data_IF_516662210875
#
_entry.id   IF_516662210875
#
_cell.length_a   1.000
_cell.length_b   1.000
_cell.length_c   1.000
_cell.angle_alpha   90.00
_cell.angle_beta   90.00
_cell.angle_gamma   90.00
#
_symmetry.space_group_name_H-M   'P 1'
#
loop_
_entity.id
_entity.type
_entity.pdbx_description
1 polymer ?
#
# COMPACT_ATOMS: atom_id res chain seq x y z
N UNK A 1 45.74 8.89 -4.22
CA UNK A 1 44.50 8.52 -3.50
C UNK A 1 43.42 8.69 -2.93
N UNK A 2 42.05 8.44 -3.44
CA UNK A 2 40.44 8.57 -3.32
C UNK A 2 40.43 8.60 -2.24
N UNK A 3 39.91 9.53 -1.07
CA UNK A 3 38.89 9.41 -0.08
C UNK A 3 37.82 9.30 -0.23
N UNK A 4 37.49 7.84 0.43
CA UNK A 4 36.03 7.39 0.27
C UNK A 4 35.48 8.37 2.23
N UNK A 5 34.96 8.87 1.09
CA UNK A 5 33.34 9.47 2.51
C UNK A 5 32.06 8.63 2.69
N UNK A 6 32.54 8.04 3.89
CA UNK A 6 31.55 7.05 4.74
C UNK A 6 30.39 7.84 5.22
N UNK A 7 29.27 7.37 4.90
CA UNK A 7 27.62 8.09 4.59
C UNK A 7 27.33 7.55 6.22
N UNK A 8 27.52 8.66 6.98
CA UNK A 8 27.09 8.72 8.62
C UNK A 8 25.50 8.41 8.41
N UNK A 9 25.20 6.64 8.50
CA UNK A 9 23.46 6.86 8.58
C UNK A 9 23.52 7.33 10.24
N UNK A 10 22.27 8.13 10.02
CA UNK A 10 21.94 8.94 11.70
C UNK A 10 20.88 7.77 12.12
N UNK A 11 20.93 7.36 13.11
CA UNK A 11 20.18 6.81 14.64
C UNK A 11 18.92 6.99 14.50
N UNK A 12 17.95 5.74 14.78
CA UNK A 12 16.63 6.08 14.65
C UNK A 12 16.11 7.00 15.86
N UNK A 13 16.44 7.43 16.79
CA UNK A 13 15.91 7.59 17.91
C UNK A 13 15.40 9.22 17.82
N UNK A 14 15.72 9.77 16.69
CA UNK A 14 14.88 11.03 16.86
C UNK A 14 14.13 11.66 15.45
N UNK A 15 13.33 11.07 15.35
CA UNK A 15 11.77 10.69 14.84
C UNK A 15 11.01 10.56 15.22
N UNK A 16 10.26 11.75 16.32
CA UNK A 16 9.36 11.91 17.21
C UNK A 16 7.75 10.88 16.66
N UNK A 17 7.52 10.33 17.66
CA UNK A 17 6.05 9.24 17.55
C UNK A 17 4.81 9.61 17.28
N UNK A 18 4.73 11.43 16.89
CA UNK A 18 3.78 11.70 16.13
C UNK A 18 3.35 11.22 14.92
N UNK A 19 1.87 10.88 14.85
CA UNK A 19 1.29 10.66 13.27
C UNK A 19 1.04 11.96 12.58
N UNK A 20 1.47 11.65 11.26
CA UNK A 20 1.47 13.14 10.47
C UNK A 20 -0.41 13.69 11.04
N UNK A 21 -0.38 15.05 10.69
CA UNK A 21 -1.60 15.42 10.72
C UNK A 21 -1.91 15.41 9.23
N UNK A 22 -3.40 14.90 9.01
CA UNK A 22 -3.94 14.94 7.77
C UNK A 22 -4.87 16.29 7.67
N UNK A 23 -4.42 17.03 6.99
CA UNK A 23 -5.15 18.01 6.56
C UNK A 23 -5.84 18.84 5.44
N UNK A 24 -5.87 17.29 4.55
CA UNK A 24 -6.52 18.06 3.14
C UNK A 24 -7.46 16.33 2.85
N UNK A 25 -8.50 16.87 2.25
CA UNK A 25 -9.61 16.16 1.41
C UNK A 25 -8.79 15.73 0.59
N UNK A 26 -8.36 14.08 0.35
CA UNK A 26 -8.33 13.77 -0.83
C UNK A 26 -6.97 13.54 -1.38
N UNK A 27 -5.86 14.07 -0.61
CA UNK A 27 -4.58 13.11 -0.70
C UNK A 27 -3.55 14.03 0.60
N UNK A 28 -3.55 12.35 1.54
CA UNK A 28 -2.99 13.11 3.07
C UNK A 28 -1.70 13.22 2.65
N UNK A 29 -1.35 13.84 3.78
CA UNK A 29 0.22 14.00 3.72
C UNK A 29 1.00 15.39 3.22
N UNK A 30 1.16 16.53 4.19
CA UNK A 30 1.81 17.67 3.09
C UNK A 30 3.54 16.92 2.85
N UNK A 31 3.84 16.56 1.72
CA UNK A 31 4.63 16.11 1.45
C UNK A 31 5.36 17.31 0.46
N UNK A 32 6.62 17.40 0.57
CA UNK A 32 7.62 18.31 -0.75
C UNK A 32 7.12 18.11 -1.96
N UNK A 33 6.92 18.23 -2.81
CA UNK A 33 6.78 18.49 -4.40
C UNK A 33 8.17 17.50 -4.55
N UNK A 34 9.26 17.74 -4.11
CA UNK A 34 10.30 17.36 -4.34
C UNK A 34 10.47 15.80 -3.78
N UNK A 35 9.44 15.41 -2.72
CA UNK A 35 9.86 14.34 -2.39
C UNK A 35 8.66 13.18 -2.59
N UNK A 36 7.45 13.96 -3.17
CA UNK A 36 6.39 13.04 -3.88
C UNK A 36 7.42 12.93 -5.17
N UNK A 37 7.83 13.54 -6.30
CA UNK A 37 8.63 13.33 -6.90
C UNK A 37 9.69 12.05 -7.07
N UNK A 38 10.28 11.86 -6.12
CA UNK A 38 11.28 11.41 -5.34
C UNK A 38 10.44 9.83 -5.30
N UNK A 39 9.31 10.05 -5.10
CA UNK A 39 8.59 8.49 -4.55
C UNK A 39 8.02 8.16 -5.30
N UNK A 40 7.31 9.06 -6.77
CA UNK A 40 7.00 8.38 -7.71
C UNK A 40 8.32 7.63 -8.77
N UNK A 41 9.10 8.12 -8.36
CA UNK A 41 10.57 7.89 -9.63
C UNK A 41 11.06 6.78 -8.75
N UNK A 42 10.80 5.99 -7.56
CA UNK A 42 11.46 5.23 -6.94
C UNK A 42 9.85 4.24 -7.35
N UNK A 43 8.62 4.51 -7.46
CA UNK A 43 7.97 3.32 -7.97
C UNK A 43 7.53 2.94 -9.58
N UNK A 44 8.50 3.99 -10.36
CA UNK A 44 8.47 3.46 -11.30
C UNK A 44 9.89 2.60 -11.66
N UNK A 45 11.35 2.79 -10.76
CA UNK A 45 12.15 1.88 -10.95
C UNK A 45 11.95 0.26 -9.99
N UNK A 46 10.47 0.40 -9.03
CA UNK A 46 10.38 -0.84 -8.32
C UNK A 46 8.87 -1.33 -9.32
N UNK A 47 8.61 -0.73 -10.22
CA UNK A 47 7.75 -1.50 -11.75
C UNK A 47 8.71 -2.44 -12.71
N UNK A 48 10.03 -1.86 -12.81
CA UNK A 48 10.82 -2.28 -13.34
C UNK A 48 11.18 -3.44 -13.14
N UNK A 49 12.15 -3.44 -11.26
CA UNK A 49 12.47 -4.40 -10.54
C UNK A 49 11.52 -4.95 -9.77
N UNK A 50 10.32 -5.46 -10.46
CA UNK A 50 9.35 -6.33 -9.33
C UNK A 50 9.65 -7.52 -9.40
N UNK A 51 9.66 -8.33 -8.24
CA UNK A 51 10.09 -9.53 -7.82
C UNK A 51 8.81 -10.70 -8.78
N UNK A 52 9.34 -11.96 -8.84
CA UNK A 52 8.36 -12.73 -9.80
C UNK A 52 7.14 -12.92 -8.73
N UNK A 53 7.07 -12.99 -7.55
CA UNK A 53 5.93 -12.88 -6.80
C UNK A 53 5.06 -11.50 -6.80
N UNK A 54 5.26 -10.35 -7.18
CA UNK A 54 4.70 -9.22 -7.79
C UNK A 54 3.95 -9.27 -8.90
N UNK A 55 4.79 -10.35 -10.00
CA UNK A 55 4.47 -10.54 -11.86
C UNK A 55 3.35 -11.16 -11.58
N UNK A 56 3.27 -12.26 -10.78
CA UNK A 56 2.51 -13.55 -10.73
C UNK A 56 1.37 -13.02 -10.24
N UNK A 57 1.03 -12.13 -9.35
CA UNK A 57 -0.30 -11.93 -9.08
C UNK A 57 -0.78 -10.51 -9.71
N UNK A 58 -0.01 -9.96 -10.22
CA UNK A 58 -0.25 -8.60 -11.20
C UNK A 58 -1.35 -9.62 -12.74
N UNK A 59 -0.37 -10.81 -12.77
CA UNK A 59 -1.05 -11.30 -14.24
C UNK A 59 -2.14 -11.97 -13.74
N UNK A 60 -2.15 -12.79 -12.82
CA UNK A 60 -3.43 -13.03 -12.22
C UNK A 60 -4.86 -11.87 -11.85
N UNK A 61 -4.33 -10.53 -11.65
CA UNK A 61 -5.64 -9.54 -11.69
C UNK A 61 -5.39 -9.20 -13.23
N UNK A 62 -4.95 -9.30 -13.97
CA UNK A 62 -4.79 -8.94 -15.03
C UNK A 62 -6.02 -9.96 -16.04
N UNK A 63 -6.02 -11.10 -15.31
CA UNK A 63 -7.03 -11.85 -15.93
C UNK A 63 -8.01 -12.41 -14.99
N UNK A 64 -7.79 -11.99 -13.72
CA UNK A 64 -9.37 -12.06 -13.29
C UNK A 64 -10.15 -10.90 -13.52
N UNK A 65 -11.31 -11.30 -13.70
CA UNK A 65 -12.01 -9.65 -14.48
C UNK A 65 -12.89 -9.50 -13.22
N UNK A 66 -12.37 -8.83 -12.22
CA UNK A 66 -12.86 -7.92 -10.85
C UNK A 66 -13.33 -7.16 -11.20
N UNK A 67 -14.18 -6.94 -12.41
CA UNK A 67 -15.03 -5.70 -12.72
C UNK A 67 -14.72 -4.13 -12.70
N UNK A 68 -15.33 -3.39 -11.92
CA UNK A 68 -15.08 -1.66 -11.53
C UNK A 68 -13.18 -2.21 -10.66
N UNK A 69 -12.84 -2.92 -10.33
CA UNK A 69 -11.73 -2.89 -8.84
C UNK A 69 -11.01 -3.00 -9.84
N UNK A 70 -9.72 -2.29 -9.54
CA UNK A 70 -8.54 -1.91 -10.50
C UNK A 70 -7.44 -2.36 -9.32
N UNK A 71 -6.45 -3.00 -9.84
CA UNK A 71 -5.49 -2.88 -8.49
C UNK A 71 -4.16 -2.57 -9.77
N UNK A 72 -3.53 -0.97 -8.84
CA UNK A 72 -2.63 -0.56 -9.82
C UNK A 72 -1.46 -0.92 -8.61
N UNK A 73 -0.03 -1.57 -9.86
CA UNK A 73 1.20 -1.89 -9.15
C UNK A 73 1.76 -0.74 -8.79
N UNK A 74 2.42 -0.90 -7.49
CA UNK A 74 3.31 0.30 -6.96
C UNK A 74 2.80 1.41 -7.09
N UNK A 75 1.49 1.58 -6.27
CA UNK A 75 0.87 2.84 -6.15
C UNK A 75 1.54 3.85 -5.12
N UNK A 76 1.59 5.18 -5.43
CA UNK A 76 2.02 6.04 -4.65
C UNK A 76 0.84 6.67 -3.34
N UNK A 77 0.65 6.09 -2.44
CA UNK A 77 -0.58 6.62 -1.51
C UNK A 77 -0.09 7.32 -0.66
N UNK A 78 -0.09 8.68 -0.76
CA UNK A 78 0.67 10.01 0.17
C UNK A 78 1.95 9.80 0.29
N UNK A 79 2.45 9.32 1.63
CA UNK A 79 3.96 9.60 1.43
C UNK A 79 4.81 7.92 1.59
N UNK A 80 3.58 7.11 0.90
CA UNK A 80 4.02 5.50 0.97
C UNK A 80 3.65 4.95 -0.13
N UNK A 81 4.70 3.60 -0.73
CA UNK A 81 4.64 3.56 -1.80
C UNK A 81 4.20 1.84 -1.56
N UNK A 82 2.87 1.59 -1.97
CA UNK A 82 2.36 -0.19 -1.77
C UNK A 82 2.34 -1.04 -2.74
N UNK A 83 2.34 -1.83 -2.84
CA UNK A 83 3.14 -2.91 -4.09
C UNK A 83 1.41 -2.75 -4.84
N UNK A 84 0.32 -3.45 -4.36
CA UNK A 84 -0.77 -3.05 -4.88
C UNK A 84 -1.84 -2.23 -4.48
N UNK A 85 -2.74 -1.05 -5.32
CA UNK A 85 -3.66 -0.37 -4.70
C UNK A 85 -5.08 -0.73 -5.85
N UNK A 86 -6.26 -1.02 -4.91
CA UNK A 86 -7.28 -0.18 -5.21
C UNK A 86 -8.47 0.62 -4.49
N UNK A 87 -8.03 2.02 -5.70
CA UNK A 87 -8.79 3.19 -4.93
C UNK A 87 -9.97 3.09 -4.32
N UNK A 88 -10.92 2.69 -5.55
CA UNK A 88 -12.32 2.23 -5.37
C UNK A 88 -12.86 1.66 -4.14
N UNK A 89 -11.97 0.46 -3.88
CA UNK A 89 -11.76 -0.35 -2.39
C UNK A 89 -11.66 0.57 -1.27
N UNK A 90 -10.68 1.10 -1.84
CA UNK A 90 -9.64 1.48 -0.13
C UNK A 90 -9.18 0.69 0.26
N UNK A 91 -8.35 -0.82 -0.57
CA UNK A 91 -7.64 -1.38 -0.08
C UNK A 91 -6.22 -1.69 -0.69
N UNK A 92 -5.31 -1.76 -0.05
CA UNK A 92 -3.79 -2.02 -0.56
C UNK A 92 -3.41 -3.21 -0.30
N UNK A 93 -2.75 -3.65 -0.77
CA UNK A 93 -1.83 -5.10 -0.66
C UNK A 93 -0.67 -5.02 -0.81
N UNK A 94 -0.08 -5.14 0.73
CA UNK A 94 1.90 -5.44 0.56
C UNK A 94 2.44 -6.65 0.23
N UNK A 95 3.20 -7.15 -0.05
CA UNK A 95 4.06 -8.44 -0.82
C UNK A 95 4.98 -8.46 0.50
N UNK A 96 5.05 -9.26 1.32
CA UNK A 96 6.04 -9.14 2.69
C UNK A 96 7.16 -10.23 1.93
N UNK A 97 8.47 -9.60 1.68
CA UNK A 97 9.69 -10.42 1.09
C UNK A 97 10.20 -10.75 1.98
N UNK A 98 10.88 -12.18 2.29
CA UNK A 98 11.50 -12.45 3.79
C UNK A 98 12.62 -11.42 3.92
N UNK A 99 13.03 -10.87 4.93
CA UNK A 99 13.73 -10.16 5.50
C UNK A 99 13.51 -8.35 5.68
N UNK A 100 12.29 -7.90 5.14
CA UNK A 100 12.01 -6.77 5.53
C UNK A 100 11.30 -6.55 6.75
N UNK A 101 11.97 -5.32 7.07
CA UNK A 101 11.97 -4.44 8.08
C UNK A 101 10.67 -3.98 8.96
N UNK A 102 9.92 -5.11 9.49
CA UNK A 102 8.54 -5.23 10.32
C UNK A 102 7.71 -3.94 10.76
N UNK A 103 8.62 -3.47 11.40
CA UNK A 103 8.79 -2.36 12.36
C UNK A 103 8.60 -0.85 11.41
N UNK A 104 8.68 -0.81 10.03
CA UNK A 104 9.32 0.47 9.57
C UNK A 104 7.29 0.16 8.62
N UNK A 105 7.30 -1.08 8.48
CA UNK A 105 6.30 -1.74 7.46
C UNK A 105 4.50 -1.51 8.38
N UNK A 106 4.53 -1.66 9.64
CA UNK A 106 3.92 -1.35 10.31
C UNK A 106 3.32 0.13 10.45
N UNK A 107 4.58 1.11 11.08
CA UNK A 107 4.29 2.42 11.31
C UNK A 107 3.01 3.23 9.83
N UNK A 108 3.77 2.31 9.04
CA UNK A 108 3.37 2.77 7.04
C UNK A 108 2.10 2.30 7.31
N UNK A 109 1.72 1.27 7.47
CA UNK A 109 0.18 0.99 7.46
C UNK A 109 -1.03 1.53 8.58
N UNK A 110 -0.73 2.00 9.71
CA UNK A 110 -1.05 2.89 10.72
C UNK A 110 -1.68 4.38 9.67
N UNK A 111 -0.53 4.78 8.81
CA UNK A 111 -0.48 5.98 8.27
C UNK A 111 -1.69 5.67 7.41
N UNK A 112 -1.70 4.79 5.82
CA UNK A 112 -2.57 4.31 5.02
C UNK A 112 -4.17 4.50 5.93
N UNK A 113 -4.26 3.52 6.99
CA UNK A 113 -5.36 3.26 7.55
C UNK A 113 -6.32 4.74 7.88
N UNK A 114 -5.41 5.70 8.41
CA UNK A 114 -6.04 7.21 8.37
C UNK A 114 -6.47 7.84 7.63
N UNK A 115 -5.80 7.12 6.18
CA UNK A 115 -6.65 7.98 5.30
C UNK A 115 -7.84 6.60 4.79
N UNK A 116 -8.12 6.02 5.43
CA UNK A 116 -9.51 5.10 5.18
C UNK A 116 -8.78 3.34 3.97
N UNK A 117 -7.61 3.45 4.06
CA UNK A 117 -7.36 2.61 3.04
C UNK A 117 -6.52 1.51 4.16
N UNK A 118 -7.09 0.18 3.73
CA UNK A 118 -6.79 -1.05 4.66
C UNK A 118 -5.27 -1.63 3.79
N UNK A 119 -4.44 -2.08 4.81
CA UNK A 119 -3.01 -2.72 4.23
C UNK A 119 -3.29 -4.48 4.12
N UNK A 120 -3.49 -5.05 3.37
CA UNK A 120 -3.25 -6.80 3.66
C UNK A 120 -1.71 -7.23 2.99
N UNK A 121 -1.46 -7.67 3.68
CA UNK A 121 -0.16 -8.16 3.77
C UNK A 121 -0.28 -10.03 3.55
N UNK A 122 0.81 -10.18 2.44
CA UNK A 122 0.45 -11.52 2.01
C UNK A 122 1.95 -11.87 2.11
N UNK A 123 2.63 -13.22 2.27
CA UNK A 123 3.80 -13.44 2.04
C UNK A 123 4.19 -13.86 0.69
N UNK A 124 5.63 -13.03 0.50
CA UNK A 124 5.80 -13.68 -1.49
C UNK A 124 5.68 -15.19 -1.45
N UNK A 125 6.05 -15.80 -0.40
CA UNK A 125 6.62 -17.58 -0.53
C UNK A 125 4.72 -17.99 -0.83
N UNK A 126 3.76 -17.56 -0.25
CA UNK A 126 2.52 -17.75 -0.63
C UNK A 126 1.89 -17.19 -1.53
N UNK A 127 2.45 -16.53 -2.32
CA UNK A 127 1.70 -16.02 -3.58
C UNK A 127 2.85 -17.01 -4.76
N UNK A 128 4.09 -17.54 -4.28
CA UNK A 128 4.55 -18.37 -5.05
C UNK A 128 3.52 -19.67 -5.16
N UNK A 129 3.63 -20.49 -3.77
CA UNK A 129 3.19 -21.58 -3.62
C UNK A 129 1.67 -21.69 -4.11
N UNK A 130 0.72 -21.19 -3.46
CA UNK A 130 -0.15 -20.89 -3.06
C UNK A 130 -1.18 -19.90 -3.43
N UNK A 131 -0.91 -19.88 -5.08
CA UNK A 131 -1.60 -18.19 -5.29
C UNK A 131 -3.43 -18.53 -5.42
N UNK A 132 -3.56 -19.62 -5.43
CA UNK A 132 -5.37 -19.30 -5.37
C UNK A 132 -5.72 -19.44 -4.03
N UNK A 133 -5.34 -19.77 -3.08
CA UNK A 133 -5.38 -19.38 -1.58
C UNK A 133 -5.61 -18.05 -1.89
N UNK A 134 -4.44 -17.48 -2.15
CA UNK A 134 -3.81 -16.11 -1.86
C UNK A 134 -4.60 -15.23 -2.63
N UNK A 135 -6.03 -15.61 -3.90
CA UNK A 135 -6.60 -14.81 -4.22
C UNK A 135 -8.00 -15.02 -3.69
N UNK A 136 -8.42 -16.41 -3.35
CA UNK A 136 -9.54 -16.84 -2.21
C UNK A 136 -9.49 -15.34 -1.02
N UNK A 137 -8.12 -15.56 -0.32
CA UNK A 137 -8.01 -14.18 0.63
C UNK A 137 -8.40 -12.70 0.51
N UNK A 138 -7.75 -12.44 -1.21
CA UNK A 138 -8.12 -11.41 -1.59
C UNK A 138 -9.39 -10.83 -1.61
N UNK A 139 -10.44 -11.98 -2.53
CA UNK A 139 -11.91 -11.91 -2.87
C UNK A 139 -12.75 -11.88 -1.49
N UNK A 140 -12.00 -12.42 -0.34
CA UNK A 140 -12.86 -12.72 0.74
C UNK A 140 -12.80 -10.99 1.24
N UNK A 141 -11.73 -10.57 1.20
CA UNK A 141 -11.17 -9.21 1.83
C UNK A 141 -12.01 -8.05 0.89
N UNK A 142 -11.99 -8.40 -0.14
CA UNK A 142 -13.00 -7.25 -1.32
C UNK A 142 -14.20 -7.16 -0.64
N UNK A 143 -14.63 -8.07 -0.42
CA UNK A 143 -16.47 -8.53 0.06
C UNK A 143 -16.62 -7.82 1.14
N UNK A 144 -15.59 -8.14 2.12
CA UNK A 144 -15.64 -7.23 3.53
C UNK A 144 -15.68 -5.54 3.15
N UNK A 145 -15.05 -5.24 2.13
CA UNK A 145 -14.85 -3.85 1.84
C UNK A 145 -15.98 -3.17 0.91
N UNK A 146 -16.60 -3.66 0.35
CA UNK A 146 -17.91 -3.41 -0.10
C UNK A 146 -18.53 -3.63 0.41
N UNK A 147 -19.23 -4.26 1.64
CA UNK A 147 -19.85 -4.12 3.01
C UNK A 147 -19.79 -3.27 3.65
N UNK A 148 -18.64 -2.72 4.13
CA UNK A 148 -18.77 -1.60 5.10
C UNK A 148 -18.71 -0.52 4.24
N UNK A 149 -18.36 -0.33 3.05
CA UNK A 149 -18.57 0.76 2.28
C UNK A 149 -19.91 1.35 1.70
N UNK A 150 -20.81 -0.09 1.63
CA UNK A 150 -22.35 0.04 1.32
C UNK A 150 -23.08 0.56 2.84
N UNK A 151 -23.19 0.13 4.18
CA UNK A 151 -22.85 -0.11 5.67
C UNK A 151 -22.97 1.63 5.69
N UNK A 152 -21.35 2.22 5.65
CA UNK A 152 -21.48 3.83 5.73
C UNK A 152 -21.75 4.69 4.74
N UNK A 153 -22.41 3.99 3.86
CA UNK A 153 -23.29 4.73 2.85
C UNK A 153 -25.12 4.93 3.40
N UNK A 154 -25.31 3.80 3.89
CA UNK A 154 -26.61 3.67 4.52
C UNK A 154 -26.70 4.52 5.56
N UNK A 155 -25.92 4.12 6.42
CA UNK A 155 -25.83 5.34 7.65
C UNK A 155 -25.43 6.45 7.92
N UNK A 156 -24.36 6.71 6.18
CA UNK A 156 -24.69 8.98 6.60
C UNK A 156 -26.19 9.03 5.64
N UNK A 157 -26.94 7.99 5.05
CA UNK A 157 -28.45 8.72 4.47
C UNK A 157 -29.09 8.63 5.11
N UNK A 158 -29.04 7.61 6.61
CA UNK A 158 -30.20 7.85 7.44
C UNK A 158 -29.96 8.97 8.44
N UNK A 159 -28.48 9.75 8.94
CA UNK A 159 -28.47 10.95 9.67
C UNK A 159 -28.51 11.72 8.81
N UNK A 160 -28.98 11.81 7.55
CA UNK A 160 -29.34 13.17 6.88
C UNK A 160 -30.87 13.21 6.63
N UNK A 161 -31.87 12.26 7.26
CA UNK A 161 -33.18 12.35 7.12
C UNK A 161 -33.88 12.51 8.78
#
# INVERSE_FOLDING_TARGET
MTDRKTLQLRDPSETGDEAPSIKKKGRGWEISEKRLDALHEQAREMRRHSSEAHKALADKFAKANLGPFIFKRHAVVGSAIVDFNCHKLGMAIAIDEEGQNDTLAKRRDKSLEAVGIRVMRIAAKDILENMDAVLERITLGMRSRIADKRQRRADHEGANR
#
